data_IF_657503594160
#
_entry.id   IF_657503594160
#
_cell.length_a   1.000
_cell.length_b   1.000
_cell.length_c   1.000
_cell.angle_alpha   90.00
_cell.angle_beta   90.00
_cell.angle_gamma   90.00
#
_symmetry.space_group_name_H-M   'P 1'
#
loop_
_entity.id
_entity.type
_entity.pdbx_description
1 polymer ?
#
# COMPACT_ATOMS: atom_id res chain seq x y z
N UNK A 1 -29.71 -25.98 4.17
CA UNK A 1 -28.27 -26.06 4.90
C UNK A 1 -27.34 -24.78 4.35
N UNK A 2 -26.89 -23.85 5.18
CA UNK A 2 -26.17 -22.75 5.09
C UNK A 2 -24.88 -22.76 4.95
N UNK A 3 -24.26 -22.64 4.19
CA UNK A 3 -22.43 -23.13 3.88
C UNK A 3 -21.95 -21.48 4.97
N UNK A 4 -21.71 -21.84 5.95
CA UNK A 4 -21.41 -21.23 6.99
C UNK A 4 -20.01 -21.38 6.66
N UNK A 5 -19.36 -20.97 5.53
CA UNK A 5 -17.86 -20.67 5.51
C UNK A 5 -17.48 -19.46 6.73
N UNK A 6 -17.02 -19.50 7.52
CA UNK A 6 -16.19 -19.00 8.67
C UNK A 6 -15.04 -17.97 8.01
N UNK A 7 -15.59 -16.42 7.88
CA UNK A 7 -14.94 -15.29 7.65
C UNK A 7 -13.55 -15.59 8.46
N UNK A 8 -12.42 -15.84 7.80
CA UNK A 8 -11.24 -16.39 7.35
C UNK A 8 -10.74 -14.43 8.44
N UNK A 9 -10.06 -14.27 9.11
CA UNK A 9 -9.85 -13.34 10.13
C UNK A 9 -8.34 -12.74 9.03
N UNK A 10 -8.54 -11.21 8.46
CA UNK A 10 -7.72 -10.63 7.54
C UNK A 10 -6.39 -11.15 7.94
N UNK A 11 -5.99 -10.68 9.42
CA UNK A 11 -4.18 -10.98 9.72
C UNK A 11 -4.03 -12.63 9.82
N UNK A 12 -4.80 -13.46 9.96
CA UNK A 12 -4.30 -14.80 9.66
C UNK A 12 -4.32 -15.43 7.94
N UNK A 13 -5.23 -14.85 7.43
CA UNK A 13 -5.42 -15.02 5.66
C UNK A 13 -3.62 -14.54 5.54
N UNK A 14 -3.64 -13.01 5.60
CA UNK A 14 -2.13 -12.20 5.50
C UNK A 14 -0.68 -13.11 5.96
N UNK A 15 -0.80 -13.56 7.30
CA UNK A 15 0.05 -14.93 7.74
C UNK A 15 0.53 -16.01 7.31
N UNK A 16 -0.85 -16.16 6.62
CA UNK A 16 -0.65 -17.65 5.66
C UNK A 16 -0.13 -17.49 4.43
N UNK A 17 -0.50 -16.19 3.77
CA UNK A 17 -0.19 -15.98 2.36
C UNK A 17 1.70 -15.40 2.60
N UNK A 18 2.01 -14.71 3.37
CA UNK A 18 3.46 -14.64 4.09
C UNK A 18 4.21 -16.16 4.17
N UNK A 19 3.88 -16.74 5.02
CA UNK A 19 4.19 -18.24 5.26
C UNK A 19 4.81 -19.03 3.27
N UNK A 20 3.72 -19.09 2.66
CA UNK A 20 3.55 -19.52 1.49
C UNK A 20 4.03 -19.08 0.49
N UNK A 21 4.72 -17.64 0.34
CA UNK A 21 5.42 -17.07 -0.20
C UNK A 21 6.56 -17.59 -0.64
N UNK A 22 7.25 -17.44 -2.04
CA UNK A 22 8.63 -17.48 -2.41
C UNK A 22 9.23 -16.36 -1.60
N UNK A 23 10.19 -16.23 -1.03
CA UNK A 23 10.95 -14.73 -0.36
C UNK A 23 12.40 -14.98 -0.73
N UNK A 24 12.38 -13.38 -1.11
CA UNK A 24 14.06 -12.32 -0.92
C UNK A 24 14.07 -12.03 0.47
N UNK A 25 15.63 -11.40 0.51
CA UNK A 25 16.00 -11.15 1.75
C UNK A 25 15.49 -9.68 1.59
N UNK A 26 14.90 -8.91 3.06
CA UNK A 26 14.41 -8.00 3.09
C UNK A 26 15.67 -6.72 3.00
N UNK A 27 16.99 -6.50 2.93
CA UNK A 27 18.30 -5.86 2.70
C UNK A 27 18.76 -5.94 1.06
N UNK A 28 18.40 -7.03 0.91
CA UNK A 28 18.21 -7.33 -0.76
C UNK A 28 17.27 -5.58 -1.33
N UNK A 29 16.01 -6.49 -1.32
CA UNK A 29 14.94 -5.64 -1.61
C UNK A 29 14.93 -3.96 -1.38
N UNK A 30 15.36 -3.84 0.20
CA UNK A 30 15.72 -1.83 0.70
C UNK A 30 17.23 -1.76 -0.21
N UNK A 31 18.24 -2.58 -0.17
CA UNK A 31 19.21 -1.87 -1.67
C UNK A 31 18.66 -1.43 -2.59
N UNK A 32 18.02 -2.18 -3.41
CA UNK A 32 17.73 -2.03 -4.95
C UNK A 32 16.17 -0.73 -4.66
N UNK A 33 15.57 -1.20 -3.34
CA UNK A 33 14.47 0.39 -3.90
C UNK A 33 15.41 1.76 -3.40
N UNK A 34 16.38 1.57 -2.68
CA UNK A 34 17.72 2.55 -2.71
C UNK A 34 18.18 3.02 -3.71
N UNK A 35 19.10 2.23 -4.72
CA UNK A 35 19.48 2.34 -5.43
C UNK A 35 18.37 3.31 -6.73
N UNK A 36 16.77 2.24 -6.42
CA UNK A 36 16.04 3.11 -7.66
C UNK A 36 15.61 4.63 -6.97
N UNK A 37 15.16 5.09 -5.63
CA UNK A 37 15.49 6.47 -5.16
C UNK A 37 16.53 7.18 -5.18
N UNK A 38 17.60 6.90 -5.53
CA UNK A 38 19.20 7.61 -5.99
C UNK A 38 19.01 7.70 -7.48
N UNK A 39 18.67 6.68 -8.34
CA UNK A 39 18.40 7.24 -9.56
C UNK A 39 17.27 8.39 -9.98
N UNK A 40 16.09 7.69 -9.69
CA UNK A 40 15.12 9.09 -9.81
C UNK A 40 15.74 9.83 -9.37
N UNK A 41 16.41 10.24 -7.85
CA UNK A 41 16.49 11.89 -8.04
C UNK A 41 17.69 12.14 -9.15
N UNK A 42 18.55 11.57 -8.83
CA UNK A 42 19.83 12.14 -10.00
C UNK A 42 18.55 12.30 -11.54
N UNK A 43 17.90 11.57 -11.93
CA UNK A 43 16.92 11.90 -13.24
C UNK A 43 16.18 13.08 -13.04
N UNK A 44 15.40 13.61 -11.78
CA UNK A 44 14.89 14.74 -11.85
C UNK A 44 15.31 15.89 -11.04
N UNK A 45 16.96 16.05 -11.29
CA UNK A 45 18.13 16.46 -10.73
C UNK A 45 18.02 17.55 -9.40
N UNK A 46 18.08 15.96 -8.16
CA UNK A 46 17.52 16.33 -7.06
C UNK A 46 16.05 17.22 -6.78
N UNK A 47 15.42 17.59 -7.68
CA UNK A 47 13.78 18.01 -7.35
C UNK A 47 12.91 16.55 -6.81
N UNK A 48 12.37 17.28 -5.29
CA UNK A 48 12.08 16.65 -4.80
C UNK A 48 10.16 16.27 -4.97
N UNK A 49 10.26 17.61 -5.19
CA UNK A 49 8.14 17.19 -5.68
C UNK A 49 8.43 16.29 -6.78
N UNK A 50 8.94 16.59 -7.93
CA UNK A 50 9.20 16.03 -8.97
C UNK A 50 9.76 14.37 -8.78
N UNK A 51 10.56 13.87 -7.68
CA UNK A 51 10.67 12.63 -7.51
C UNK A 51 9.76 12.53 -6.48
N UNK A 52 8.97 12.99 -5.68
CA UNK A 52 7.85 12.27 -4.89
C UNK A 52 6.95 11.79 -5.80
N UNK A 53 6.19 12.59 -6.83
CA UNK A 53 5.16 12.09 -8.25
C UNK A 53 5.86 10.79 -8.93
N UNK A 54 7.50 11.00 -9.12
CA UNK A 54 8.46 9.31 -9.64
C UNK A 54 8.00 8.56 -9.04
N UNK A 55 7.83 8.12 -7.63
CA UNK A 55 7.95 7.41 -6.99
C UNK A 55 6.53 6.85 -6.75
N UNK A 56 5.78 7.91 -6.59
CA UNK A 56 4.15 7.09 -6.47
C UNK A 56 3.82 6.73 -8.13
N UNK A 57 4.22 7.46 -9.06
CA UNK A 57 4.23 6.83 -10.75
C UNK A 57 4.36 5.32 -10.25
N UNK A 58 5.97 4.65 -9.85
CA UNK A 58 6.04 3.66 -10.15
C UNK A 58 5.34 2.70 -8.98
N UNK A 59 5.05 3.08 -8.30
CA UNK A 59 4.43 2.72 -6.72
C UNK A 59 2.92 2.32 -7.63
N UNK A 60 2.27 2.83 -8.01
CA UNK A 60 0.99 2.75 -9.15
C UNK A 60 1.06 1.57 -10.11
N UNK A 61 2.43 1.40 -10.83
CA UNK A 61 2.43 0.71 -11.87
C UNK A 61 2.52 -0.73 -10.90
N UNK A 62 3.26 -0.85 -9.92
CA UNK A 62 3.35 -1.53 -9.35
C UNK A 62 2.50 -2.57 -8.93
N UNK A 63 1.50 -1.78 -8.37
CA UNK A 63 0.19 -1.67 -7.45
C UNK A 63 -0.80 -2.78 -8.14
N UNK A 64 -1.05 -1.80 -9.46
CA UNK A 64 -1.90 -2.61 -10.69
C UNK A 64 -1.71 -3.94 -11.02
N UNK A 65 -0.03 -4.15 -11.02
CA UNK A 65 0.17 -5.59 -11.11
C UNK A 65 -0.27 -6.43 -9.87
N UNK A 66 0.49 -6.08 -8.91
CA UNK A 66 0.63 -7.04 -7.56
C UNK A 66 -0.88 -7.32 -7.21
N UNK A 67 -1.70 -6.69 -7.45
CA UNK A 67 -3.38 -7.19 -7.16
C UNK A 67 -3.71 -8.41 -7.89
N UNK A 68 -3.69 -8.98 -8.46
CA UNK A 68 -4.09 -10.31 -8.98
C UNK A 68 -3.84 -10.97 -8.30
N UNK A 69 -2.21 -10.94 -7.82
CA UNK A 69 -1.29 -12.13 -6.54
C UNK A 69 -2.09 -12.26 -5.69
N UNK A 70 -2.35 -10.99 -5.28
CA UNK A 70 -3.25 -10.75 -3.86
C UNK A 70 -4.58 -10.96 -4.12
N UNK A 71 -5.29 -11.26 -4.68
CA UNK A 71 -6.69 -11.61 -5.15
C UNK A 71 -6.92 -12.91 -5.50
N UNK A 72 -5.13 -13.78 -5.98
CA UNK A 72 -5.65 -15.21 -6.31
C UNK A 72 -4.85 -16.05 -4.84
N UNK A 73 -4.33 -15.64 -4.13
CA UNK A 73 -3.43 -15.76 -2.69
C UNK A 73 -4.62 -15.67 -1.75
N UNK A 74 -5.05 -14.91 -1.52
CA UNK A 74 -6.38 -15.12 -0.90
C UNK A 74 -7.50 -15.15 -0.73
N UNK A 75 -8.02 -15.57 -1.71
CA UNK A 75 -9.23 -16.14 -2.30
C UNK A 75 -10.21 -14.48 -2.22
N UNK A 76 -9.69 -13.76 -2.10
CA UNK A 76 -10.68 -12.66 -1.76
C UNK A 76 -11.50 -11.96 -2.85
N UNK A 77 -11.16 -12.15 -4.09
CA UNK A 77 -12.21 -12.97 -5.50
C UNK A 77 -12.97 -11.44 -5.62
N UNK A 78 -14.08 -11.63 -6.52
CA UNK A 78 -15.07 -10.68 -6.10
C UNK A 78 -16.02 -10.16 -4.96
N UNK A 79 -15.15 -10.50 -3.98
CA UNK A 79 -16.00 -10.43 -1.99
C UNK A 79 -14.93 -9.26 -1.33
N UNK A 80 -13.38 -9.11 -2.24
CA UNK A 80 -12.64 -7.86 -1.20
C UNK A 80 -13.26 -6.82 -2.36
N UNK A 81 -13.03 -5.64 -1.18
CA UNK A 81 -13.54 -4.60 -1.49
C UNK A 81 -14.53 -4.15 -1.84
N UNK A 82 -15.75 -4.77 -1.12
CA UNK A 82 -17.45 -4.57 -1.04
C UNK A 82 -17.73 -3.02 -0.86
N UNK A 83 -16.88 -2.30 0.13
CA UNK A 83 -16.85 -1.10 0.25
C UNK A 83 -15.32 -0.64 1.01
N UNK A 84 -15.23 0.63 0.69
CA UNK A 84 -13.78 1.22 1.34
C UNK A 84 -13.21 0.73 2.69
N UNK A 85 -14.01 0.54 3.38
CA UNK A 85 -13.80 0.13 4.84
C UNK A 85 -12.98 -1.37 4.98
N UNK A 86 -13.83 -2.20 4.11
CA UNK A 86 -13.25 -3.35 3.48
C UNK A 86 -11.65 -3.45 2.72
N UNK A 87 -11.90 -2.63 2.00
CA UNK A 87 -10.60 -2.22 0.97
C UNK A 87 -9.27 -1.85 1.86
N UNK A 88 -9.65 -1.09 2.93
CA UNK A 88 -8.39 -0.21 3.74
C UNK A 88 -8.36 -1.70 4.86
N UNK A 89 -9.07 -2.68 5.10
CA UNK A 89 -8.62 -3.24 6.34
C UNK A 89 -8.16 -4.66 5.49
N UNK A 90 -8.15 -4.80 4.35
CA UNK A 90 -7.36 -5.80 3.50
C UNK A 90 -5.75 -5.39 3.12
N UNK A 91 -5.84 -4.61 2.77
CA UNK A 91 -4.55 -3.74 2.74
C UNK A 91 -3.57 -3.49 3.85
N UNK A 92 -4.57 -3.40 4.78
CA UNK A 92 -3.73 -3.25 6.46
C UNK A 92 -2.97 -4.73 7.25
N UNK A 93 -4.24 -5.23 7.14
CA UNK A 93 -3.68 -6.62 7.77
C UNK A 93 -4.00 -7.65 6.80
N UNK A 94 -3.55 -7.61 5.39
CA UNK A 94 -3.56 -8.96 4.46
C UNK A 94 -2.42 -8.56 3.36
N UNK A 95 -2.53 -7.56 2.81
CA UNK A 95 -1.79 -7.02 1.95
C UNK A 95 -0.29 -6.60 2.13
N UNK A 96 -0.26 -5.91 3.52
CA UNK A 96 1.31 -5.74 3.83
C UNK A 96 1.45 -6.53 4.56
N UNK A 97 1.19 -7.39 4.71
CA UNK A 97 1.48 -8.42 5.64
C UNK A 97 1.98 -9.68 4.90
N UNK A 98 1.71 -9.66 3.12
CA UNK A 98 1.52 -10.78 2.78
C UNK A 98 2.82 -10.38 1.76
N UNK A 99 3.08 -8.94 1.01
CA UNK A 99 4.02 -8.76 0.58
C UNK A 99 5.51 -8.22 1.10
N UNK A 100 4.88 -7.35 2.71
CA UNK A 100 6.39 -6.86 3.25
C UNK A 100 6.67 -7.85 4.28
N UNK A 101 5.37 -8.58 4.79
CA UNK A 101 5.94 -9.54 6.53
C UNK A 101 5.25 -8.16 7.26
N UNK A 102 5.06 -7.09 7.11
CA UNK A 102 4.54 -6.32 8.17
C UNK A 102 3.16 -5.83 8.62
N UNK A 103 3.22 -5.77 9.88
CA UNK A 103 1.77 -6.07 10.82
C UNK A 103 1.46 -3.97 10.53
N UNK A 104 0.36 -4.11 9.89
CA UNK A 104 -0.40 -2.64 10.29
C UNK A 104 -1.53 -2.89 10.68
N UNK A 105 -2.20 -1.72 10.75
CA UNK A 105 -3.76 -1.36 11.33
C UNK A 105 -3.99 -0.26 11.04
N UNK A 106 -5.87 -0.09 10.78
CA UNK A 106 -6.39 1.30 10.40
C UNK A 106 -6.73 1.78 11.31
N UNK A 107 -6.78 3.44 11.56
CA UNK A 107 -6.79 4.02 12.94
C UNK A 107 -7.62 5.07 12.34
N UNK A 108 -8.36 6.70 13.15
CA UNK A 108 -8.48 7.65 12.62
C UNK A 108 -9.87 7.82 11.58
N UNK A 109 -10.73 6.26 11.65
CA UNK A 109 -11.77 6.89 10.55
C UNK A 109 -12.79 8.24 10.55
N UNK A 110 -12.88 8.83 9.49
CA UNK A 110 -14.28 9.47 9.42
C UNK A 110 -15.00 9.33 9.56
N UNK A 111 -16.64 10.47 10.46
CA UNK A 111 -17.12 9.83 10.66
C UNK A 111 -18.39 8.78 8.77
N UNK A 112 -18.21 9.93 7.77
CA UNK A 112 -18.32 9.16 6.68
C UNK A 112 -17.86 7.87 6.29
N UNK A 113 -17.14 7.10 7.03
CA UNK A 113 -16.27 5.78 6.55
C UNK A 113 -15.80 6.35 5.42
N UNK A 114 -15.13 7.39 4.73
CA UNK A 114 -14.18 7.65 3.22
C UNK A 114 -12.80 8.40 3.77
N UNK A 115 -12.30 8.17 4.77
CA UNK A 115 -10.77 8.32 5.00
C UNK A 115 -10.57 7.46 6.41
N UNK A 116 -9.64 7.20 6.05
CA UNK A 116 -8.87 6.34 7.83
C UNK A 116 -7.35 6.69 6.97
N UNK A 117 -6.42 5.80 8.55
CA UNK A 117 -5.12 5.85 8.45
C UNK A 117 -4.23 4.85 8.96
N UNK A 118 -3.57 4.31 7.64
CA UNK A 118 -2.89 2.60 8.15
C UNK A 118 -1.82 3.31 8.46
N UNK A 119 -1.33 2.47 9.84
CA UNK A 119 -0.25 3.02 10.62
C UNK A 119 0.32 1.45 10.78
N UNK A 120 1.93 1.93 10.49
CA UNK A 120 2.63 0.44 10.81
C UNK A 120 4.16 1.15 11.74
N UNK A 121 4.57 -0.12 12.27
CA UNK A 121 5.67 0.22 12.83
C UNK A 121 6.93 -0.07 12.49
N UNK A 122 7.10 -0.95 11.05
CA UNK A 122 8.36 -1.11 10.70
C UNK A 122 7.68 -0.85 9.16
N UNK A 123 9.40 -0.42 8.53
CA UNK A 123 8.68 -0.67 7.04
C UNK A 123 10.53 -0.88 6.03
N UNK A 124 10.03 -2.07 5.82
CA UNK A 124 11.27 -2.67 5.05
C UNK A 124 12.05 -2.20 4.05
N UNK A 125 11.49 -1.19 3.63
CA UNK A 125 12.22 -0.15 2.86
C UNK A 125 12.84 1.08 3.16
N UNK A 126 12.80 1.60 4.13
CA UNK A 126 13.59 2.57 5.26
C UNK A 126 14.21 2.10 5.46
N UNK A 127 14.35 0.76 5.81
CA UNK A 127 15.96 -0.19 6.33
C UNK A 127 17.06 0.48 5.43
N UNK A 128 18.21 1.22 6.59
CA UNK A 128 19.17 1.77 6.33
C UNK A 128 19.52 2.97 6.12
N UNK A 129 17.76 3.32 5.84
CA UNK A 129 17.97 5.10 5.34
C UNK A 129 17.99 5.97 6.04
N UNK A 130 19.33 6.90 5.79
CA UNK A 130 19.14 8.47 6.42
C UNK A 130 18.59 9.20 5.33
N UNK A 131 18.03 10.21 5.97
CA UNK A 131 17.79 11.36 4.85
C UNK A 131 18.77 12.45 4.89
N UNK A 132 19.29 12.90 4.16
CA UNK A 132 20.07 13.99 3.63
C UNK A 132 19.10 15.13 3.99
N UNK A 133 19.61 16.53 4.41
CA UNK A 133 18.77 17.41 4.68
C UNK A 133 18.62 18.74 3.50
N UNK A 134 19.46 18.12 2.42
CA UNK A 134 18.98 18.95 0.76
C UNK A 134 17.96 18.05 0.17
N UNK A 135 17.32 17.44 1.22
CA UNK A 135 16.43 16.09 0.46
C UNK A 135 14.59 16.40 1.51
N UNK A 136 14.89 17.16 2.09
CA UNK A 136 14.07 18.23 3.43
C UNK A 136 12.51 18.03 1.85
N UNK A 137 11.30 17.45 2.67
CA UNK A 137 9.89 16.99 1.85
C UNK A 137 9.90 15.45 1.34
N UNK A 138 11.45 15.09 1.18
CA UNK A 138 11.42 13.62 0.08
C UNK A 138 10.90 12.76 0.72
N UNK A 139 9.43 12.27 0.07
CA UNK A 139 8.87 10.85 0.99
C UNK A 139 9.42 9.66 0.47
N UNK A 140 10.90 9.31 1.23
CA UNK A 140 11.49 8.18 0.67
C UNK A 140 10.50 7.08 0.09
N UNK A 141 9.41 6.51 0.59
CA UNK A 141 8.95 5.68 0.47
C UNK A 141 7.25 5.98 -0.34
N UNK A 142 7.70 7.15 -1.01
CA UNK A 142 6.10 7.28 -1.56
C UNK A 142 5.41 6.39 -2.54
N UNK A 143 6.17 5.34 -3.24
CA UNK A 143 6.24 4.55 -3.78
C UNK A 143 4.99 3.02 -3.43
N UNK A 144 5.03 3.29 -1.78
CA UNK A 144 4.10 2.48 -1.11
C UNK A 144 2.51 3.15 -0.93
N UNK A 145 2.66 4.43 -1.06
CA UNK A 145 1.28 5.33 -1.51
C UNK A 145 0.88 5.06 -2.74
N UNK A 146 1.57 4.97 -3.39
CA UNK A 146 1.32 4.40 -4.93
C UNK A 146 0.89 2.97 -5.30
N UNK A 147 1.69 2.22 -4.81
CA UNK A 147 1.32 0.90 -4.85
C UNK A 147 -0.27 0.34 -3.93
N UNK A 148 -0.22 1.18 -2.86
CA UNK A 148 -1.09 0.99 -2.35
C UNK A 148 -2.69 1.78 -2.99
N UNK A 149 -2.81 2.76 -3.62
CA UNK A 149 -3.90 3.24 -4.76
C UNK A 149 -4.03 2.34 -5.88
N UNK A 150 -2.71 2.50 -6.56
CA UNK A 150 -2.88 1.31 -7.86
C UNK A 150 -3.42 0.29 -7.66
N UNK A 151 -3.50 -0.88 -6.53
CA UNK A 151 -4.22 -1.88 -6.14
C UNK A 151 -5.57 -1.42 -6.19
N UNK A 152 -5.81 -0.43 -5.43
CA UNK A 152 -7.05 -0.40 -5.28
C UNK A 152 -7.98 0.01 -6.30
N UNK A 153 -7.21 1.03 -7.34
CA UNK A 153 -7.74 0.91 -8.28
C UNK A 153 -8.45 0.27 -9.34
N UNK A 154 -7.09 -0.66 -9.49
CA UNK A 154 -7.77 -1.93 -10.11
C UNK A 154 -8.77 -2.77 -9.79
N UNK A 155 -9.21 -2.46 -7.96
CA UNK A 155 -10.55 -3.21 -7.65
C UNK A 155 -11.53 -2.02 -7.66
N UNK A 156 -11.38 -0.99 -8.59
CA UNK A 156 -12.08 0.06 -8.67
C UNK A 156 -12.53 1.06 -7.41
N UNK A 157 -11.61 0.97 -6.27
CA UNK A 157 -11.87 1.83 -5.46
C UNK A 157 -10.62 3.01 -5.53
N UNK A 158 -11.24 4.29 -6.54
CA UNK A 158 -10.26 5.37 -6.25
C UNK A 158 -10.56 5.70 -4.55
N UNK A 159 -8.90 6.47 -4.62
CA UNK A 159 -8.38 6.90 -3.44
C UNK A 159 -7.29 8.20 -3.80
N UNK A 160 -6.97 8.71 -2.72
CA UNK A 160 -5.61 9.56 -2.19
C UNK A 160 -5.16 8.77 -1.18
N UNK A 161 -4.02 8.56 -1.82
CA UNK A 161 -2.50 8.16 -0.35
C UNK A 161 -1.70 8.69 -0.39
N UNK A 162 -1.45 9.40 1.03
CA UNK A 162 0.09 10.16 1.28
C UNK A 162 0.28 10.01 2.44
N UNK A 163 1.61 9.82 3.24
CA UNK A 163 2.19 10.13 4.24
C UNK A 163 1.49 10.62 5.23
N UNK A 164 1.24 10.69 6.44
CA UNK A 164 0.90 11.22 7.65
C UNK A 164 1.86 11.98 8.63
N UNK A 165 2.96 10.83 8.97
CA UNK A 165 3.72 10.46 9.87
C UNK A 165 5.00 9.90 8.81
N UNK A 166 6.19 9.66 8.89
CA UNK A 166 7.56 8.91 8.05
C UNK A 166 8.66 9.87 9.55
N UNK A 167 9.04 7.82 10.39
CA UNK A 167 10.06 8.31 11.22
C UNK A 167 11.65 9.08 10.58
N UNK A 168 11.59 8.26 8.92
CA UNK A 168 12.78 9.12 8.12
C UNK A 168 12.64 10.88 7.93
N UNK A 169 11.65 11.15 8.01
CA UNK A 169 11.26 12.65 7.78
C UNK A 169 11.20 13.57 8.94
N UNK A 170 11.25 12.71 9.97
CA UNK A 170 11.43 12.96 11.67
C UNK A 170 10.06 13.58 12.06
N UNK A 171 9.20 13.16 11.17
CA UNK A 171 7.89 13.53 11.80
C UNK A 171 6.90 12.76 12.14
N UNK A 172 7.06 12.29 13.62
CA UNK A 172 6.57 10.99 14.30
C UNK A 172 7.35 9.35 13.96
N UNK A 173 7.01 8.61 15.09
CA UNK A 173 8.05 7.22 15.72
C UNK A 173 7.30 6.34 14.73
N UNK A 174 5.95 6.07 14.13
CA UNK A 174 5.90 5.36 13.26
C UNK A 174 5.41 5.63 11.77
N UNK A 175 5.15 5.16 10.80
CA UNK A 175 4.79 4.80 9.50
C UNK A 175 3.44 5.15 9.43
N UNK A 176 2.82 5.92 8.83
CA UNK A 176 1.19 6.84 8.88
C UNK A 176 1.06 6.94 7.45
N UNK A 177 0.11 6.11 6.60
CA UNK A 177 -0.25 6.49 5.45
C UNK A 177 -2.02 6.60 5.36
N UNK A 178 -2.49 8.07 5.42
CA UNK A 178 -3.84 8.37 5.66
C UNK A 178 -4.33 8.22 3.69
N UNK A 179 -5.06 7.39 3.83
CA UNK A 179 -6.15 6.98 2.73
C UNK A 179 -7.40 7.69 2.89
N UNK A 180 -8.05 8.20 1.51
CA UNK A 180 -9.40 9.03 1.15
C UNK A 180 -9.53 8.53 -0.04
N UNK A 181 -11.50 7.78 -0.34
CA UNK A 181 -11.76 7.59 -1.05
C UNK A 181 -12.03 8.97 -1.90
N UNK A 182 -11.96 8.56 -3.30
CA UNK A 182 -12.53 9.63 -4.20
C UNK A 182 -13.74 9.05 -4.88
N UNK A 183 -13.42 7.47 -5.29
CA UNK A 183 -14.75 7.27 -5.76
C UNK A 183 -14.87 5.81 -5.73
N UNK A 184 -16.17 4.87 -5.90
CA UNK A 184 -16.14 3.99 -6.19
C UNK A 184 -16.39 3.67 -7.35
N UNK A 185 -15.67 2.92 -8.75
CA UNK A 185 -16.07 3.19 -10.16
C UNK A 185 -17.33 1.91 -10.03
N UNK A 186 -18.20 2.17 -10.90
CA UNK A 186 -19.59 1.01 -11.12
C UNK A 186 -18.89 -0.14 -12.14
N UNK A 187 -19.88 -1.32 -11.81
CA UNK A 187 -19.16 -2.35 -12.95
C UNK A 187 -20.43 -1.81 -14.05
N UNK A 188 -19.82 -1.31 -14.96
CA UNK A 188 -20.49 -1.53 -16.15
C UNK A 188 -20.38 -2.79 -17.41
N UNK A 189 -21.87 -3.18 -17.09
CA UNK A 189 -21.81 -4.59 -17.77
C UNK A 189 -21.97 -4.47 -19.22
N UNK A 190 -21.33 -4.62 -20.30
CA UNK A 190 -21.43 -4.56 -21.73
C UNK A 190 -22.40 -4.98 -22.62
N UNK A 191 -23.62 -5.49 -21.55
CA UNK A 191 -24.56 -6.12 -22.21
C UNK A 191 -26.19 -5.56 -21.93
N UNK A 192 -26.53 -4.48 -21.87
CA UNK A 192 -27.86 -4.50 -21.98
C UNK A 192 -29.02 -5.47 -23.04
N UNK A 193 -29.40 -6.47 -22.51
CA UNK A 193 -30.37 -7.02 -23.00
C UNK A 193 -31.83 -6.10 -23.52
#
# INVERSE_FOLDING_TARGET
MADGRRRTDPAIAGARCWQGAERCSGELFALTYGALVRQILRDREDDVDATNAALERVGRSMGTRIVEEYLSRTGAGARACRSFEDACEAVAKTALKMFLGVDARTRDWSEDVDECVIEMDTNPLAEFVELPKRYEGLCYCNALCGAIRGALEAVRVRTTCAFESDPLAGNGDKFAIRIKLVEIVPEEYPFDD
#
